data_IF_772671412244
#
_entry.id   IF_772671412244
#
_cell.length_a   1.000
_cell.length_b   1.000
_cell.length_c   1.000
_cell.angle_alpha   90.00
_cell.angle_beta   90.00
_cell.angle_gamma   90.00
#
_symmetry.space_group_name_H-M   'P 1'
#
loop_
_entity.id
_entity.type
_entity.pdbx_description
1 polymer ?
#
# COMPACT_ATOMS: atom_id res chain seq x y z
N UNK A 1 -27.82 2.19 13.28
CA UNK A 1 -26.24 2.88 13.25
C UNK A 1 -26.24 3.28 11.43
N UNK A 2 -26.13 4.34 11.01
CA UNK A 2 -25.36 4.71 9.94
C UNK A 2 -23.75 4.08 9.58
N UNK A 3 -23.31 3.14 9.30
CA UNK A 3 -22.30 3.00 8.79
C UNK A 3 -21.31 4.57 8.18
N UNK A 4 -20.57 5.20 9.16
CA UNK A 4 -19.78 6.42 8.20
C UNK A 4 -18.95 6.12 7.12
N UNK A 5 -19.66 6.39 5.81
CA UNK A 5 -19.37 5.65 4.90
C UNK A 5 -17.95 6.79 4.81
N UNK A 6 -16.39 5.79 5.28
CA UNK A 6 -15.57 7.43 5.43
C UNK A 6 -14.86 7.50 3.96
N UNK A 7 -15.00 8.64 3.63
CA UNK A 7 -14.96 8.97 2.27
C UNK A 7 -13.32 8.77 2.08
N UNK A 8 -13.36 8.24 0.82
CA UNK A 8 -11.48 7.77 0.27
C UNK A 8 -10.98 9.31 0.23
N UNK A 9 -9.88 9.34 1.34
CA UNK A 9 -8.92 10.45 0.87
C UNK A 9 -8.67 11.69 -0.48
N UNK A 10 -8.65 12.25 -1.20
CA UNK A 10 -8.86 13.01 -2.40
C UNK A 10 -7.41 12.87 -2.72
N UNK A 11 -6.31 12.30 -2.22
CA UNK A 11 -4.85 12.36 -2.27
C UNK A 11 -4.39 10.90 -2.31
N UNK A 12 -5.40 9.93 -2.58
CA UNK A 12 -5.05 7.98 -2.05
C UNK A 12 -4.26 7.72 -2.75
N UNK A 13 -3.99 8.05 -4.48
CA UNK A 13 -3.51 7.42 -5.73
C UNK A 13 -1.98 8.22 -5.04
N UNK A 14 -1.96 9.24 -4.83
CA UNK A 14 -0.46 9.79 -4.32
C UNK A 14 -0.11 8.51 -3.06
N UNK A 15 -1.02 8.64 -1.96
CA UNK A 15 -0.63 7.95 -0.63
C UNK A 15 0.31 6.43 -1.09
N UNK A 16 -0.94 5.68 -1.95
CA UNK A 16 -0.33 4.57 -2.75
C UNK A 16 0.83 4.21 -3.02
N UNK A 17 1.43 5.78 -3.99
CA UNK A 17 2.29 5.60 -4.40
C UNK A 17 3.18 5.54 -4.31
N UNK A 18 3.68 6.54 -3.19
CA UNK A 18 4.53 6.77 -2.17
C UNK A 18 4.88 6.21 -1.14
N UNK A 19 3.83 5.01 -0.79
CA UNK A 19 4.33 4.21 0.43
C UNK A 19 4.95 2.85 -0.53
N UNK A 20 4.31 2.52 -1.53
CA UNK A 20 5.03 1.43 -2.15
C UNK A 20 6.11 1.55 -2.93
N UNK A 21 6.62 2.85 -3.31
CA UNK A 21 8.07 3.18 -3.64
C UNK A 21 8.71 3.26 -2.02
N UNK A 22 7.96 3.50 -1.05
CA UNK A 22 8.99 3.63 0.21
C UNK A 22 9.46 2.43 0.16
N UNK A 23 8.23 0.89 0.00
CA UNK A 23 8.43 -0.14 0.33
C UNK A 23 9.13 -1.01 -0.62
N UNK A 24 10.16 -0.03 -1.32
CA UNK A 24 10.93 -0.76 -2.68
C UNK A 24 9.90 -1.60 -3.49
N UNK A 25 8.59 -1.60 -3.61
CA UNK A 25 8.04 -2.56 -4.37
C UNK A 25 7.70 -2.08 -5.74
N UNK A 26 7.92 -2.92 -6.69
CA UNK A 26 7.19 -2.38 -8.31
C UNK A 26 5.24 -2.73 -7.86
N UNK A 27 4.77 -2.14 -8.89
CA UNK A 27 3.44 -1.93 -8.81
C UNK A 27 2.84 -4.06 -8.97
N UNK A 28 3.80 -4.31 -9.56
CA UNK A 28 3.33 -6.18 -10.28
C UNK A 28 3.83 -6.52 -8.69
N UNK A 29 4.45 -6.32 -7.96
CA UNK A 29 4.90 -6.79 -6.46
C UNK A 29 3.81 -6.54 -5.52
N UNK A 30 3.41 -5.40 -5.61
CA UNK A 30 2.34 -5.13 -4.71
C UNK A 30 0.93 -5.76 -4.91
N UNK A 31 0.62 -5.84 -5.99
CA UNK A 31 -0.39 -6.44 -6.93
C UNK A 31 -0.62 -8.13 -6.61
N UNK A 32 1.01 -8.78 -6.53
CA UNK A 32 0.65 -10.11 -5.92
C UNK A 32 0.53 -10.17 -4.77
N UNK A 33 1.11 -9.45 -3.74
CA UNK A 33 0.81 -9.28 -2.49
C UNK A 33 -0.63 -8.90 -1.85
N UNK A 34 -1.26 -7.88 -2.28
CA UNK A 34 -2.85 -7.88 -2.30
C UNK A 34 -3.74 -9.17 -3.00
N UNK A 35 -2.95 -9.69 -3.67
CA UNK A 35 -4.04 -10.63 -4.60
C UNK A 35 -4.72 -10.23 -5.36
N UNK A 36 -4.43 -9.12 -6.19
CA UNK A 36 -4.70 -8.33 -7.10
C UNK A 36 -4.03 -8.18 -8.58
N UNK A 37 -4.58 -7.35 -9.83
CA UNK A 37 -3.77 -7.27 -11.11
C UNK A 37 -2.74 -6.13 -10.66
N UNK A 38 -2.02 -6.58 -11.30
CA UNK A 38 -1.09 -4.54 -11.81
C UNK A 38 -1.65 -3.97 -12.18
N UNK A 39 -2.42 -3.64 -13.32
CA UNK A 39 -3.39 -3.12 -13.66
C UNK A 39 -4.22 -2.40 -13.20
N UNK A 40 -4.97 -2.45 -11.90
CA UNK A 40 -5.35 -2.41 -10.63
C UNK A 40 -4.92 -1.41 -9.62
N UNK A 41 -4.00 -1.74 -9.61
CA UNK A 41 -2.69 -0.76 -8.79
C UNK A 41 -2.52 0.20 -9.69
N UNK A 42 -2.35 0.23 -11.34
CA UNK A 42 -1.82 1.31 -12.22
C UNK A 42 -2.67 2.26 -11.97
N UNK A 43 -4.06 1.63 -12.23
CA UNK A 43 -5.44 2.75 -11.95
C UNK A 43 -5.77 3.30 -10.89
N UNK A 44 -5.07 2.74 -9.94
CA UNK A 44 -5.04 3.70 -8.37
C UNK A 44 -4.48 4.63 -8.41
N UNK A 45 -3.14 4.51 -8.59
CA UNK A 45 -1.90 4.92 -8.87
C UNK A 45 -1.71 6.65 -9.07
N UNK A 46 -2.70 6.48 -10.33
CA UNK A 46 -2.79 8.00 -11.20
C UNK A 46 -4.52 7.98 -11.46
N UNK A 47 -5.76 7.72 -9.86
CA UNK A 47 -6.67 8.47 -9.58
C UNK A 47 -7.37 8.20 -10.61
N UNK A 48 -7.99 7.00 -11.61
CA UNK A 48 -8.35 6.94 -12.57
C UNK A 48 -9.67 6.03 -12.26
N UNK A 49 -9.58 5.45 -11.43
CA UNK A 49 -10.58 5.02 -10.23
C UNK A 49 -10.34 5.09 -9.01
N UNK A 50 -11.18 4.88 -8.05
CA UNK A 50 -11.85 4.64 -6.28
C UNK A 50 -10.91 3.06 -6.15
N UNK A 51 -10.37 2.72 -5.01
CA UNK A 51 -10.48 1.22 -4.40
C UNK A 51 -12.12 0.78 -3.79
N UNK A 52 -12.26 -0.66 -4.27
CA UNK A 52 -13.13 -1.20 -3.36
C UNK A 52 -13.06 -1.01 -1.81
N UNK A 53 -13.92 -1.19 -1.40
CA UNK A 53 -12.87 -1.20 0.31
C UNK A 53 -12.70 -2.56 0.76
N UNK A 54 -12.53 -3.59 0.00
CA UNK A 54 -11.68 -4.92 0.03
C UNK A 54 -10.47 -4.36 -0.33
N UNK A 55 -10.01 -3.85 -1.18
CA UNK A 55 -8.65 -3.55 -2.12
C UNK A 55 -8.38 -2.48 -1.01
N UNK A 56 -8.75 -1.31 -0.72
CA UNK A 56 -8.62 -0.07 -0.01
C UNK A 56 -7.86 -1.27 1.36
N UNK A 57 -8.57 -1.93 2.67
CA UNK A 57 -8.04 -2.38 3.47
C UNK A 57 -6.95 -3.18 3.66
N UNK A 58 -6.71 -3.94 1.97
CA UNK A 58 -5.88 -4.78 1.77
C UNK A 58 -3.99 -4.00 1.49
N UNK A 59 -4.50 -2.91 1.04
CA UNK A 59 -3.38 -1.45 0.71
C UNK A 59 -3.11 -0.65 2.30
N UNK A 60 -4.10 -0.43 2.57
CA UNK A 60 -3.84 0.46 4.02
C UNK A 60 -2.87 -0.54 4.84
N UNK A 61 -3.88 -1.96 5.21
CA UNK A 61 -2.79 -3.06 5.48
C UNK A 61 -1.46 -3.23 5.14
N UNK A 62 -1.29 -3.74 4.37
CA UNK A 62 0.22 -4.13 3.26
C UNK A 62 1.37 -2.76 3.21
N UNK A 63 0.63 -1.34 3.51
CA UNK A 63 2.00 -0.40 3.13
C UNK A 63 1.32 0.44 4.37
N UNK A 64 0.84 -0.08 5.58
CA UNK A 64 0.45 0.99 6.53
C UNK A 64 0.24 2.18 6.52
N UNK A 65 -0.59 2.28 5.70
CA UNK A 65 -1.22 3.97 5.27
C UNK A 65 -2.71 3.68 5.85
N UNK A 66 -2.97 5.38 5.75
CA UNK A 66 -4.61 5.43 5.68
C UNK A 66 -5.04 5.93 4.61
N UNK A 67 -6.27 5.50 3.95
CA UNK A 67 -6.55 5.85 2.58
C UNK A 67 -7.88 6.65 2.70
N UNK A 68 -8.42 7.05 4.28
CA UNK A 68 -9.86 7.97 4.33
C UNK A 68 -9.21 9.15 4.35
N UNK A 69 -10.52 10.09 5.16
CA UNK A 69 -10.43 11.80 5.22
C UNK A 69 -10.26 11.40 6.92
N UNK A 70 -10.44 10.47 7.25
CA UNK A 70 -10.43 10.76 9.15
C UNK A 70 -8.81 10.84 9.38
N UNK A 71 -8.45 12.07 9.22
CA UNK A 71 -7.71 12.86 9.99
C UNK A 71 -6.23 12.65 9.81
N UNK A 72 -5.54 13.54 8.78
CA UNK A 72 -4.28 14.08 9.39
C UNK A 72 -2.96 13.51 10.70
N UNK A 73 -1.98 12.94 9.96
CA UNK A 73 -0.82 13.03 11.08
C UNK A 73 -0.99 12.08 11.86
N UNK A 74 -0.14 11.02 12.03
CA UNK A 74 0.86 10.37 12.75
C UNK A 74 1.39 9.29 12.31
N UNK A 75 2.82 9.82 12.15
CA UNK A 75 3.76 8.84 11.54
C UNK A 75 3.81 7.82 13.00
N UNK A 76 3.22 6.95 12.91
CA UNK A 76 3.41 5.65 13.88
C UNK A 76 3.86 4.85 13.03
N UNK A 77 5.21 5.11 13.33
CA UNK A 77 6.81 4.45 13.25
C UNK A 77 6.98 3.41 14.22
N UNK A 78 6.12 2.53 14.50
CA UNK A 78 6.21 0.92 15.19
C UNK A 78 6.88 0.43 14.63
N UNK A 79 8.33 0.35 14.54
CA UNK A 79 9.50 -0.65 14.61
C UNK A 79 9.93 -0.81 16.10
N UNK A 80 9.30 -1.47 16.29
CA UNK A 80 10.02 -3.16 17.01
C UNK A 80 8.84 -4.10 17.82
N UNK A 81 9.14 -5.28 17.51
CA UNK A 81 9.27 -6.17 17.93
C UNK A 81 9.83 -7.38 17.20
N UNK A 82 10.86 -8.22 17.00
CA UNK A 82 11.20 -9.30 17.09
C UNK A 82 10.94 -10.76 15.89
N UNK A 83 11.83 -10.53 14.57
CA UNK A 83 11.39 -12.09 13.92
C UNK A 83 12.68 -11.47 12.75
N UNK A 84 14.17 -11.67 12.86
CA UNK A 84 14.67 -12.52 12.06
C UNK A 84 14.60 -12.74 10.44
N UNK A 85 15.24 -11.62 9.92
CA UNK A 85 15.55 -12.11 8.46
C UNK A 85 15.35 -10.93 7.22
N UNK A 86 16.19 -11.06 6.40
CA UNK A 86 15.97 -9.93 5.24
C UNK A 86 15.81 -9.33 4.83
N UNK A 87 17.39 -8.59 4.43
CA UNK A 87 17.23 -7.06 4.03
C UNK A 87 17.21 -7.23 2.24
N UNK A 88 16.78 -5.96 2.25
CA UNK A 88 17.10 -5.97 0.62
C UNK A 88 18.00 -6.04 -0.32
N UNK A 89 19.07 -6.75 0.15
CA UNK A 89 20.58 -7.39 -0.11
C UNK A 89 20.65 -8.80 -0.96
N UNK A 90 19.53 -9.34 -0.38
CA UNK A 90 19.90 -10.99 -0.96
C UNK A 90 19.16 -11.13 -2.61
N UNK A 91 18.99 -11.08 -3.38
CA UNK A 91 18.51 -11.33 -4.64
C UNK A 91 19.07 -11.10 -5.83
N UNK A 92 20.08 -11.01 -5.90
CA UNK A 92 20.78 -10.93 -7.59
C UNK A 92 22.09 -11.51 -7.32
N UNK A 93 21.94 -13.17 -7.99
CA UNK A 93 22.72 -14.07 -8.33
C UNK A 93 22.10 -14.88 -9.10
N UNK A 94 22.54 -14.13 -10.27
CA UNK A 94 22.67 -14.63 -11.89
C UNK A 94 23.71 -15.62 -11.92
N UNK A 95 23.78 -16.95 -12.08
CA UNK A 95 24.76 -18.36 -12.66
C UNK A 95 24.92 -18.07 -13.55
N UNK A 96 26.35 -18.18 -14.08
CA UNK A 96 26.64 -18.89 -15.20
C UNK A 96 27.97 -19.16 -14.51
#
# INVERSE_FOLDING_TARGET
MFDEMEEVASDYDDRIRNARESAGLSQEELAKEISEKASLVRKLERGAMLPSDSVQKKLEKRLSITLTESSSGDDDWESESGGSGLTLGDMVKRKD
#
